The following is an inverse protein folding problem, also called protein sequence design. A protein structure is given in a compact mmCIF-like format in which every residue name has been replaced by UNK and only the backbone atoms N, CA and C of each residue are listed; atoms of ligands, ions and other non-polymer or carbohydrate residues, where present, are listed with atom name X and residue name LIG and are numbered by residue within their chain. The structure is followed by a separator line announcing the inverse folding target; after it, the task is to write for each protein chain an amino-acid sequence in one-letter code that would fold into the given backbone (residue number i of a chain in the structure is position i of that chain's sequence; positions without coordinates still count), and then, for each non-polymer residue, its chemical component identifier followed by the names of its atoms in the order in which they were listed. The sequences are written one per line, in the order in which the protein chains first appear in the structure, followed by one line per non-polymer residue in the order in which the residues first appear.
data_IF_376746887215
#
_entry.id   IF_376746887215
#
_cell.length_a   1.000
_cell.length_b   1.000
_cell.length_c   1.000
_cell.angle_alpha   90.00
_cell.angle_beta   90.00
_cell.angle_gamma   90.00
#
_symmetry.space_group_name_H-M   'P 1'
#
loop_
_entity.id
_entity.type
_entity.pdbx_description
1 polymer ?
#
# COMPACT_ATOMS: atom_id res chain seq x y z
N UNK A 1 35.90 56.76 -0.42
CA UNK A 1 36.04 58.06 -1.45
C UNK A 1 33.99 57.91 -1.92
N UNK A 2 34.31 59.23 -1.92
CA UNK A 2 32.97 60.31 -1.39
C UNK A 2 32.53 60.71 -2.99
N UNK A 3 31.06 60.34 -3.57
CA UNK A 3 30.56 61.42 -4.10
C UNK A 3 29.04 61.55 -3.92
N UNK A 4 28.80 62.56 -3.21
CA UNK A 4 27.65 63.29 -2.74
C UNK A 4 27.27 63.50 -4.88
N UNK A 5 25.66 63.31 -4.37
CA UNK A 5 25.05 64.78 -5.40
C UNK A 5 23.53 64.87 -5.11
N UNK A 6 22.83 65.28 -4.00
CA UNK A 6 21.43 65.85 -4.25
C UNK A 6 20.74 66.28 -5.25
N UNK A 7 19.26 66.04 -5.64
CA UNK A 7 18.81 66.73 -5.99
C UNK A 7 17.26 66.52 -5.89
N UNK A 8 16.48 67.83 -5.61
CA UNK A 8 14.99 68.26 -5.05
C UNK A 8 14.05 68.17 -6.48
N UNK A 9 12.95 67.66 -5.35
CA UNK A 9 11.68 68.11 -6.06
C UNK A 9 10.88 67.15 -6.82
N UNK A 10 9.63 67.29 -6.46
CA UNK A 10 8.61 67.03 -7.48
C UNK A 10 7.33 66.27 -7.11
N UNK A 11 5.95 66.70 -6.45
CA UNK A 11 4.75 66.31 -6.94
C UNK A 11 4.03 65.43 -6.82
N UNK A 12 3.06 65.58 -5.93
CA UNK A 12 2.28 64.91 -5.05
C UNK A 12 1.18 64.34 -6.00
N UNK A 13 0.99 62.65 -6.42
CA UNK A 13 -0.41 62.39 -6.63
C UNK A 13 -0.92 61.15 -5.74
N UNK A 14 -2.19 61.20 -4.77
CA UNK A 14 -2.66 60.67 -4.22
C UNK A 14 -3.01 59.62 -5.28
N UNK A 15 -3.08 58.18 -5.54
CA UNK A 15 -3.38 57.51 -5.84
C UNK A 15 -4.15 56.43 -4.75
N UNK A 16 -5.48 56.63 -4.52
CA UNK A 16 -6.02 55.40 -3.65
C UNK A 16 -6.47 54.39 -4.37
N UNK A 17 -5.05 53.17 -4.13
CA UNK A 17 -5.59 51.77 -4.48
C UNK A 17 -6.61 51.21 -3.43
N UNK A 18 -8.30 51.50 -4.32
CA UNK A 18 -8.79 50.66 -3.68
C UNK A 18 -8.61 48.80 -3.71
N UNK A 19 -8.50 48.71 -2.43
CA UNK A 19 -8.10 47.01 -1.96
C UNK A 19 -9.68 46.81 -2.17
N UNK A 20 -10.24 46.07 -2.98
CA UNK A 20 -11.73 45.61 -3.22
C UNK A 20 -11.15 43.94 -2.43
N UNK A 21 -11.65 44.36 -1.25
CA UNK A 21 -11.93 42.95 0.05
C UNK A 21 -13.24 42.13 -0.67
N UNK A 22 -12.43 40.64 -1.52
CA UNK A 22 -13.13 39.95 -1.82
C UNK A 22 -13.17 39.02 -0.68
N UNK A 23 -14.78 38.80 0.07
CA UNK A 23 -14.84 37.97 1.52
C UNK A 23 -15.37 36.97 0.39
N UNK A 24 -14.22 35.72 0.37
CA UNK A 24 -14.10 34.35 -0.03
C UNK A 24 -14.11 33.71 1.20
N UNK A 25 -16.22 33.19 1.33
CA UNK A 25 -16.35 32.60 2.12
C UNK A 25 -15.35 31.12 2.40
N UNK A 26 -14.80 31.23 3.33
CA UNK A 26 -14.12 30.18 3.40
C UNK A 26 -14.71 28.90 4.32
N UNK A 27 -15.28 28.19 3.03
CA UNK A 27 -16.50 26.73 3.59
C UNK A 27 -15.10 25.74 4.07
N UNK A 28 -14.40 25.88 5.29
CA UNK A 28 -13.54 24.43 5.89
C UNK A 28 -14.15 23.49 5.63
N UNK A 29 -14.01 22.19 4.96
CA UNK A 29 -14.75 21.24 4.26
C UNK A 29 -13.41 20.55 5.02
N UNK A 30 -13.70 19.80 5.94
CA UNK A 30 -12.99 19.56 7.48
C UNK A 30 -12.62 18.05 6.39
N UNK A 31 -10.96 17.76 6.28
CA UNK A 31 -10.24 16.86 5.71
C UNK A 31 -10.67 15.82 6.40
N UNK A 32 -10.89 14.85 5.72
CA UNK A 32 -10.82 13.21 5.78
C UNK A 32 -9.22 13.30 5.36
N UNK A 33 -8.93 12.10 5.55
CA UNK A 33 -7.50 12.46 5.55
C UNK A 33 -6.86 11.35 3.99
N UNK A 34 -8.04 12.15 3.09
CA UNK A 34 -8.01 11.80 1.47
C UNK A 34 -7.21 13.26 0.86
N UNK A 35 -6.70 14.41 1.45
CA UNK A 35 -6.78 15.55 1.12
C UNK A 35 -5.55 15.79 0.21
N UNK A 36 -4.73 14.82 0.30
CA UNK A 36 -3.38 14.99 -0.76
C UNK A 36 -3.34 13.72 -2.19
N UNK A 37 -4.29 13.49 -2.37
CA UNK A 37 -4.40 12.21 -3.20
C UNK A 37 -4.79 12.73 -4.67
N UNK A 38 -3.58 13.22 -5.52
CA UNK A 38 -3.98 13.91 -6.99
C UNK A 38 -4.49 12.84 -8.16
N UNK A 39 -5.03 11.51 -7.84
CA UNK A 39 -4.65 10.74 -9.39
C UNK A 39 -6.61 10.48 -9.36
N UNK A 40 -6.76 9.76 -10.89
CA UNK A 40 -7.85 9.50 -11.76
C UNK A 40 -9.05 8.42 -10.63
N UNK A 41 -10.24 8.77 -10.81
CA UNK A 41 -11.05 7.63 -10.05
C UNK A 41 -10.76 6.60 -9.89
N UNK A 42 -9.89 5.60 -11.21
CA UNK A 42 -9.54 4.80 -11.13
C UNK A 42 -8.26 4.30 -10.57
N UNK A 43 -7.68 4.50 -10.44
CA UNK A 43 -6.45 5.20 -9.29
C UNK A 43 -7.09 4.96 -7.92
N UNK A 44 -8.04 5.55 -7.61
CA UNK A 44 -8.71 5.57 -6.32
C UNK A 44 -9.55 4.06 -6.15
N UNK A 45 -10.06 3.62 -7.14
CA UNK A 45 -10.70 2.43 -7.27
C UNK A 45 -9.93 1.68 -7.07
N UNK A 46 -9.04 1.34 -7.27
CA UNK A 46 -7.66 -0.03 -7.46
C UNK A 46 -7.22 0.43 -5.75
N UNK A 47 -6.60 1.66 -5.27
CA UNK A 47 -6.29 1.50 -4.37
C UNK A 47 -7.57 1.11 -3.44
N UNK A 48 -8.48 1.64 -3.35
CA UNK A 48 -9.55 1.38 -2.31
C UNK A 48 -9.77 -0.54 -2.41
N UNK A 49 -9.64 -1.28 -3.37
CA UNK A 49 -9.70 -2.64 -3.46
C UNK A 49 -8.55 -3.13 -3.19
N UNK A 50 -7.53 -2.72 -3.27
CA UNK A 50 -6.48 -3.29 -2.91
C UNK A 50 -6.30 -3.31 -1.05
N UNK A 51 -6.87 -1.82 -0.34
CA UNK A 51 -7.17 -1.85 0.98
C UNK A 51 -8.28 -2.83 1.39
N UNK A 52 -8.57 -3.02 0.79
CA UNK A 52 -10.35 -4.07 1.21
C UNK A 52 -9.68 -6.03 1.36
N UNK A 53 -8.53 -5.92 0.34
CA UNK A 53 -8.12 -7.65 -0.38
C UNK A 53 -7.20 -7.39 0.80
N UNK A 54 -6.29 -6.65 1.08
CA UNK A 54 -5.56 -7.04 2.18
C UNK A 54 -5.87 -6.47 3.67
N UNK A 55 -6.46 -6.21 3.87
CA UNK A 55 -7.43 -5.59 5.16
C UNK A 55 -8.48 -6.21 6.07
N UNK A 56 -9.34 -6.94 5.02
CA UNK A 56 -10.65 -8.09 4.83
C UNK A 56 -10.66 -9.31 4.34
N UNK A 57 -10.41 -9.03 3.09
CA UNK A 57 -10.06 -10.48 1.91
C UNK A 57 -9.15 -11.64 2.74
N UNK A 58 -7.64 -10.68 2.69
CA UNK A 58 -6.71 -11.39 2.95
C UNK A 58 -6.63 -12.34 4.03
N UNK A 59 -6.80 -11.15 5.01
CA UNK A 59 -6.25 -10.75 6.73
C UNK A 59 -7.44 -11.73 6.92
N UNK A 60 -9.01 -11.68 6.91
CA UNK A 60 -9.78 -13.06 6.94
C UNK A 60 -10.27 -14.40 6.79
N UNK A 61 -9.35 -14.77 5.54
CA UNK A 61 -8.99 -15.81 4.92
C UNK A 61 -10.64 -16.13 4.24
N UNK A 62 -11.05 -14.77 3.44
CA UNK A 62 -12.46 -15.08 2.45
C UNK A 62 -12.06 -15.63 1.43
N UNK A 63 -11.42 -16.56 1.03
CA UNK A 63 -10.88 -16.62 -0.64
C UNK A 63 -11.66 -16.47 -1.57
N UNK A 64 -13.06 -16.77 -1.20
CA UNK A 64 -13.81 -16.83 -2.31
C UNK A 64 -14.17 -15.71 -3.05
N UNK A 65 -13.97 -14.38 -2.23
CA UNK A 65 -13.85 -13.51 -2.54
C UNK A 65 -12.01 -12.76 -3.25
N UNK A 66 -11.72 -13.78 -3.52
CA UNK A 66 -10.03 -12.74 -3.56
C UNK A 66 -10.63 -12.18 -5.69
N UNK A 67 -11.28 -13.14 -6.22
CA UNK A 67 -12.08 -12.73 -7.16
C UNK A 67 -12.19 -11.26 -7.32
N UNK A 68 -13.02 -10.73 -6.53
CA UNK A 68 -12.59 -8.97 -6.41
C UNK A 68 -11.51 -8.69 -6.99
N UNK A 69 -10.55 -8.60 -6.64
CA UNK A 69 -9.52 -8.27 -6.64
C UNK A 69 -8.21 -8.59 -8.39
N UNK A 70 -8.49 -10.14 -8.37
CA UNK A 70 -7.61 -10.95 -8.95
C UNK A 70 -8.56 -11.15 -10.48
N UNK A 71 -7.72 -11.61 -11.52
CA UNK A 71 -8.43 -12.36 -12.35
C UNK A 71 -7.71 -13.97 -11.94
N UNK A 72 -9.11 -14.85 -12.96
CA UNK A 72 -9.39 -16.02 -13.03
C UNK A 72 -7.27 -16.83 -13.07
N UNK A 73 -6.70 -16.09 -14.17
CA UNK A 73 -5.94 -16.38 -14.94
C UNK A 73 -4.39 -15.43 -14.29
N UNK A 74 -4.56 -14.83 -13.11
CA UNK A 74 -3.48 -13.55 -12.46
C UNK A 74 -2.55 -14.68 -12.95
N UNK A 75 -1.23 -13.76 -13.00
CA UNK A 75 0.47 -14.11 -12.85
C UNK A 75 0.74 -13.84 -10.96
N UNK A 76 1.26 -14.25 -10.56
CA UNK A 76 1.85 -13.42 -9.42
C UNK A 76 3.13 -13.86 -8.87
N UNK A 77 3.89 -12.97 -8.74
CA UNK A 77 5.64 -13.56 -8.38
C UNK A 77 6.09 -13.00 -6.91
N UNK A 78 6.57 -14.13 -6.46
CA UNK A 78 6.52 -14.23 -4.87
C UNK A 78 7.65 -14.16 -4.62
N UNK A 79 8.34 -13.34 -3.50
CA UNK A 79 9.78 -12.93 -3.00
C UNK A 79 11.04 -14.02 -2.69
N UNK A 80 10.40 -15.21 -3.12
CA UNK A 80 11.25 -16.15 -3.65
C UNK A 80 11.81 -16.69 -4.51
N UNK A 81 11.38 -15.69 -5.90
CA UNK A 81 11.85 -15.66 -6.94
C UNK A 81 10.63 -16.93 -7.68
N UNK A 82 9.43 -17.47 -7.18
CA UNK A 82 8.55 -18.70 -8.43
C UNK A 82 7.77 -17.45 -8.36
N UNK A 83 6.76 -18.13 -9.38
CA UNK A 83 5.54 -17.43 -9.63
C UNK A 83 4.48 -18.18 -9.96
N UNK A 84 2.90 -17.84 -9.72
CA UNK A 84 1.83 -18.93 -10.30
C UNK A 84 1.63 -18.24 -11.20
N UNK A 85 0.44 -19.17 -11.71
CA UNK A 85 -0.10 -18.82 -12.86
C UNK A 85 -1.40 -19.19 -12.26
N UNK A 86 -2.75 -18.44 -12.27
CA UNK A 86 -3.91 -18.94 -11.70
C UNK A 86 -4.04 -18.60 -10.37
N UNK A 87 -5.37 -18.18 -10.13
CA UNK A 87 -6.17 -17.36 -9.14
C UNK A 87 -5.92 -18.77 -7.60
N UNK A 88 -6.51 -20.21 -7.83
CA UNK A 88 -6.26 -20.97 -7.41
C UNK A 88 -5.46 -21.92 -7.27
N UNK A 89 -3.91 -21.77 -7.71
CA UNK A 89 -2.61 -21.96 -7.38
C UNK A 89 -2.07 -20.57 -6.35
N UNK A 90 -2.38 -19.15 -6.76
CA UNK A 90 -2.42 -18.22 -5.60
C UNK A 90 -2.82 -18.77 -4.43
N UNK A 91 -4.40 -19.09 -4.34
CA UNK A 91 -4.91 -18.99 -2.89
C UNK A 91 -3.96 -20.34 -1.83
N UNK A 92 -3.32 -21.33 -3.44
CA UNK A 92 -3.09 -22.62 -2.02
C UNK A 92 -1.77 -21.89 -1.39
N UNK A 93 -1.19 -21.10 -2.13
CA UNK A 93 -0.05 -20.58 -1.53
C UNK A 93 -0.05 -19.49 -0.47
N UNK A 94 -1.08 -18.94 -0.38
CA UNK A 94 -1.17 -17.44 0.42
C UNK A 94 -1.81 -18.11 1.83
N UNK A 95 -2.83 -19.52 1.55
CA UNK A 95 -3.18 -19.93 2.92
C UNK A 95 -1.93 -20.56 3.36
N UNK A 96 -0.91 -21.19 2.71
CA UNK A 96 0.20 -21.57 3.79
C UNK A 96 0.55 -20.73 4.40
N UNK A 97 0.73 -19.26 4.61
CA UNK A 97 1.14 -18.32 5.34
C UNK A 97 -0.15 -18.51 6.71
N UNK A 98 -0.80 -19.26 6.62
CA UNK A 98 -1.85 -19.39 7.14
C UNK A 98 -1.64 -20.19 8.31
N UNK A 99 -1.14 -21.42 7.84
CA UNK A 99 -0.86 -22.78 8.37
C UNK A 99 -0.62 -22.96 9.73
N UNK A 100 1.31 -21.86 10.00
CA UNK A 100 1.44 -22.17 11.08
C UNK A 100 1.41 -20.72 11.58
N UNK A 101 1.01 -19.72 11.07
CA UNK A 101 0.44 -18.79 11.84
C UNK A 101 -1.37 -18.07 11.64
N UNK A 102 -1.81 -18.61 12.22
CA UNK A 102 -3.26 -18.71 11.71
C UNK A 102 -3.98 -16.90 12.26
N UNK A 103 -3.43 -16.26 12.90
CA UNK A 103 -3.29 -14.87 13.38
C UNK A 103 -2.53 -13.69 12.40
N UNK A 104 -2.24 -14.31 11.11
CA UNK A 104 -1.69 -13.68 10.06
C UNK A 104 -2.38 -12.46 9.57
N UNK A 105 -2.38 -11.40 9.46
CA UNK A 105 -2.81 -10.13 9.88
C UNK A 105 -1.84 -8.87 8.56
N UNK A 106 -2.85 -7.93 7.94
CA UNK A 106 -2.32 -6.94 7.59
C UNK A 106 -3.74 -5.99 7.76
N UNK A 107 -3.02 -4.34 8.41
CA UNK A 107 -3.88 -3.91 8.76
C UNK A 107 -3.68 -2.04 8.10
N UNK A 108 -2.65 -1.82 7.64
CA UNK A 108 -2.04 -0.87 7.23
C UNK A 108 -1.15 -0.77 5.99
N UNK A 109 -1.67 0.40 5.29
CA UNK A 109 -0.89 0.37 4.64
C UNK A 109 -0.32 2.12 3.92
N UNK A 110 1.23 2.11 4.68
CA UNK A 110 2.10 3.12 5.37
C UNK A 110 1.93 4.17 4.02
N UNK A 111 1.89 3.50 2.88
CA UNK A 111 3.00 4.19 1.48
C UNK A 111 1.61 3.20 0.48
N UNK A 112 1.46 4.68 -0.35
CA UNK A 112 0.07 4.04 -1.36
C UNK A 112 0.08 4.92 -2.72
N UNK A 113 0.97 4.53 -3.88
CA UNK A 113 0.85 5.02 -4.76
C UNK A 113 -0.07 4.30 -5.84
N UNK A 114 -0.27 5.16 -7.14
CA UNK A 114 -1.30 4.31 -8.23
C UNK A 114 -0.95 5.20 -9.75
N UNK A 115 -0.53 4.56 -10.62
CA UNK A 115 -0.52 5.57 -12.24
C UNK A 115 -0.57 4.61 -13.23
N UNK A 116 -1.92 5.01 -13.63
CA UNK A 116 -3.08 4.83 -14.58
C UNK A 116 -3.85 2.90 -13.88
N UNK A 117 -2.65 2.40 -14.64
CA UNK A 117 -3.15 0.76 -14.29
C UNK A 117 -2.28 0.03 -13.19
N UNK A 118 -1.51 0.44 -12.62
CA UNK A 118 -0.09 0.46 -11.86
C UNK A 118 -0.75 0.58 -10.43
N UNK A 119 -1.21 -0.10 -9.47
CA UNK A 119 -0.41 0.09 -7.74
C UNK A 119 1.10 -0.51 -7.21
N UNK A 120 1.20 0.60 -5.90
CA UNK A 120 2.58 0.06 -5.30
C UNK A 120 2.10 0.46 -4.35
N UNK A 121 1.84 -0.79 -3.21
CA UNK A 121 0.84 -0.25 -1.44
C UNK A 121 2.33 -0.91 -0.95
N UNK A 122 2.93 -0.22 -0.01
CA UNK A 122 3.61 -0.91 1.49
C UNK A 122 2.28 -1.26 2.32
N UNK A 123 2.69 -2.55 2.88
CA UNK A 123 2.28 -3.25 4.14
C UNK A 123 3.01 -3.68 5.28
N UNK A 124 2.20 -3.96 6.17
CA UNK A 124 2.89 -4.71 7.48
C UNK A 124 1.84 -5.91 7.61
N UNK A 125 2.51 -6.50 7.50
CA UNK A 125 2.18 -8.42 7.80
C UNK A 125 2.33 -8.68 9.15
N UNK A 126 1.77 -8.82 10.39
CA UNK A 126 2.06 -9.47 11.70
C UNK A 126 1.37 -10.62 11.83
N UNK A 127 1.76 -11.87 12.89
CA UNK A 127 1.48 -12.99 13.07
C UNK A 127 2.17 -13.78 14.47
N UNK A 128 1.78 -14.57 14.01
CA UNK A 128 2.40 -15.61 15.99
C UNK A 128 2.82 -16.99 15.32
N UNK A 129 4.00 -17.11 15.08
CA UNK A 129 4.12 -18.89 15.00
C UNK A 129 3.47 -19.88 16.17
N UNK A 130 2.54 -20.08 15.80
CA UNK A 130 1.48 -20.77 16.83
C UNK A 130 1.05 -22.52 16.28
N UNK A 131 1.78 -22.74 15.04
CA UNK A 131 0.71 -23.82 14.76
C UNK A 131 2.37 -24.40 13.92
N UNK A 132 2.21 -26.13 13.75
CA UNK A 132 3.61 -26.48 13.17
C UNK A 132 3.38 -26.51 11.77
N UNK A 133 4.91 -25.72 10.90
CA UNK A 133 4.71 -25.56 9.39
C UNK A 133 5.28 -27.10 8.87
N UNK A 134 4.55 -27.60 7.88
CA UNK A 134 4.73 -28.50 7.03
C UNK A 134 6.11 -27.94 5.79
N UNK A 135 7.20 -28.85 5.98
CA UNK A 135 8.01 -28.66 4.71
C UNK A 135 8.03 -29.15 3.32
N UNK A 136 7.87 -28.83 1.95
CA UNK A 136 8.28 -30.05 0.98
C UNK A 136 8.91 -31.14 1.13
N UNK A 137 9.85 -31.00 2.07
CA UNK A 137 10.54 -32.41 2.62
C UNK A 137 9.92 -33.53 3.23
N UNK A 138 8.93 -33.09 4.04
CA UNK A 138 7.66 -34.08 4.94
C UNK A 138 8.37 -33.94 6.31
N UNK A 139 9.84 -33.20 6.33
CA UNK A 139 9.51 -32.75 7.81
C UNK A 139 8.91 -31.66 8.43
N UNK A 140 9.03 -31.43 9.38
CA UNK A 140 7.66 -30.30 10.40
C UNK A 140 8.76 -29.13 11.10
N UNK A 141 8.46 -27.97 11.13
CA UNK A 141 9.34 -27.02 11.80
C UNK A 141 8.06 -26.71 13.43
N UNK A 142 8.50 -27.02 14.37
CA UNK A 142 7.12 -27.13 15.53
C UNK A 142 7.46 -25.42 16.19
N UNK A 143 6.13 -25.04 16.15
CA UNK A 143 6.24 -23.82 16.53
C UNK A 143 7.10 -22.99 17.43
N UNK A 144 7.50 -21.66 17.08
CA UNK A 144 8.31 -21.20 18.27
C UNK A 144 7.70 -20.48 18.89
N UNK A 145 6.40 -19.81 19.08
CA UNK A 145 5.60 -18.73 19.98
C UNK A 145 6.18 -17.39 19.90
N UNK A 146 7.33 -17.18 18.59
CA UNK A 146 7.52 -15.84 18.02
C UNK A 146 6.42 -15.27 17.22
N UNK A 147 6.35 -13.88 17.59
CA UNK A 147 5.49 -12.86 16.57
C UNK A 147 6.65 -12.20 15.76
N UNK A 148 6.11 -12.20 14.44
CA UNK A 148 7.00 -11.08 13.13
C UNK A 148 5.71 -9.98 13.25
N UNK A 149 6.86 -8.96 12.71
CA UNK A 149 6.15 -7.75 11.96
C UNK A 149 6.82 -7.70 10.82
N UNK A 150 6.36 -7.98 9.40
CA UNK A 150 6.94 -8.06 8.28
C UNK A 150 6.49 -6.83 7.23
N UNK A 151 7.54 -5.85 6.90
CA UNK A 151 7.63 -5.10 6.28
C UNK A 151 7.47 -5.74 4.92
N UNK A 152 5.86 -5.34 4.02
CA UNK A 152 6.05 -5.50 2.64
C UNK A 152 5.78 -4.70 2.00
N UNK A 153 5.97 -5.12 0.22
CA UNK A 153 5.39 -3.83 -0.86
C UNK A 153 4.78 -5.19 -1.92
N UNK A 154 3.62 -4.38 -2.27
CA UNK A 154 2.65 -4.66 -3.29
C UNK A 154 3.03 -4.35 -4.41
N UNK A 155 3.39 -4.54 -5.66
CA UNK A 155 2.83 -3.89 -7.11
C UNK A 155 1.50 -4.71 -7.30
N UNK A 156 0.93 -3.85 -8.07
CA UNK A 156 -0.54 -4.30 -8.75
C UNK A 156 -0.55 -3.90 -10.11
N UNK A 157 -0.86 -5.12 -11.37
CA UNK A 157 -1.37 -4.22 -12.55
C UNK A 157 -2.42 -4.77 -12.85
N UNK A 158 -3.38 -3.95 -13.21
CA UNK A 158 -4.78 -3.87 -13.11
C UNK A 158 -5.43 -3.84 -14.85
N UNK A 159 -6.38 -4.34 -14.85
CA UNK A 159 -6.92 -4.50 -15.82
C UNK A 159 -8.64 -3.99 -15.66
N UNK A 160 -9.21 -3.29 -16.16
CA UNK A 160 -11.18 -3.49 -16.12
C UNK A 160 -11.37 -3.87 -14.15
N UNK A 161 -10.62 -3.24 -13.37
CA UNK A 161 -10.67 -3.23 -12.12
C UNK A 161 -9.92 -4.56 -10.97
N UNK A 162 -9.50 -5.35 -11.96
CA UNK A 162 -8.70 -6.29 -11.40
C UNK A 162 -7.31 -6.38 -11.53
N UNK A 163 -6.55 -6.97 -10.96
CA UNK A 163 -5.01 -7.72 -11.23
C UNK A 163 -4.89 -8.61 -12.19
N UNK A 164 -4.23 -8.45 -13.53
CA UNK A 164 -3.93 -9.37 -14.07
C UNK A 164 -2.40 -9.79 -13.74
N UNK A 165 -1.49 -9.06 -13.22
CA UNK A 165 -0.48 -9.60 -12.41
C UNK A 165 -0.11 -8.72 -11.64
N UNK A 166 0.52 -9.72 -10.20
CA UNK A 166 0.64 -9.04 -8.78
C UNK A 166 2.41 -9.66 -8.49
N UNK A 167 3.37 -7.91 -7.84
CA UNK A 167 4.57 -9.12 -7.93
C UNK A 167 4.78 -8.65 -6.19
N UNK A 168 4.83 -9.29 -5.46
CA UNK A 168 5.05 -9.54 -3.75
C UNK A 168 6.42 -9.18 -3.66
N UNK A 169 6.72 -8.57 -2.84
CA UNK A 169 8.49 -8.04 -1.86
C UNK A 169 8.48 -7.98 -0.29
N UNK A 170 9.34 -8.95 0.10
CA UNK A 170 9.91 -9.06 1.50
C UNK A 170 10.63 -9.40 1.70
N UNK A 171 11.34 -9.27 2.92
CA UNK A 171 12.86 -9.94 3.26
C UNK A 171 12.53 -11.07 4.04
N UNK A 172 12.57 -12.24 3.17
CA UNK A 172 12.55 -13.16 3.55
C UNK A 172 13.47 -14.27 4.64
N UNK A 173 14.81 -13.25 4.78
CA UNK A 173 15.81 -14.02 5.71
C UNK A 173 15.11 -13.08 6.94
N UNK A 174 14.75 -11.85 7.05
CA UNK A 174 14.60 -11.05 8.36
C UNK A 174 13.18 -12.27 8.65
N UNK A 175 12.33 -12.50 7.30
CA UNK A 175 11.14 -12.92 8.13
C UNK A 175 11.91 -14.28 9.27
N UNK A 176 12.21 -15.27 8.23
CA UNK A 176 12.83 -16.51 9.14
C UNK A 176 13.23 -16.26 10.18
N UNK A 177 14.70 -15.16 10.22
CA UNK A 177 14.99 -14.92 11.51
C UNK A 177 13.96 -14.61 12.91
N UNK A 178 12.94 -14.25 12.39
CA UNK A 178 11.88 -12.85 13.30
C UNK A 178 11.00 -14.89 13.53
N UNK A 179 11.08 -15.58 12.93
CA UNK A 179 10.34 -16.83 13.27
C UNK A 179 11.15 -17.97 13.82
N UNK A 180 12.71 -17.65 14.16
CA UNK A 180 13.36 -18.23 14.62
C UNK A 180 13.84 -19.60 13.91
N UNK A 181 13.84 -19.99 12.91
CA UNK A 181 13.95 -20.43 11.91
C UNK A 181 15.24 -20.44 10.92
N UNK A 182 15.91 -19.19 11.28
CA UNK A 182 16.85 -18.97 10.43
C UNK A 182 18.31 -18.29 11.35
#
# INVERSE_FOLDING_TARGET
MDRRSLLTAGGTTLGALAISAVAGSATSSAATGDGFWHGSEQERRNLKTFDELDFDVFTNQKWARLGESHTRDIRVHWPDGHYTDGINKHIEDLKFLFIFAPDTNIRVHPIKMASGDLTSVTGVMKGTFTRPMPLPNGNTIQPTGKTFTLDMATVGHWRKGVMTEEWLFWDSQHYNTQLGIA
#
